data_IF_187818904975
#
_entry.id   IF_187818904975
#
_cell.length_a   1.000
_cell.length_b   1.000
_cell.length_c   1.000
_cell.angle_alpha   90.00
_cell.angle_beta   90.00
_cell.angle_gamma   90.00
#
_symmetry.space_group_name_H-M   'P 1'
#
loop_
_entity.id
_entity.type
_entity.pdbx_description
1 polymer ?
#
# COMPACT_ATOMS: atom_id res chain seq x y z
N UNK A 1 -3.95 -7.74 -5.34
CA UNK A 1 -3.81 -6.64 -4.93
C UNK A 1 -2.45 -7.08 -3.58
N UNK A 2 -1.94 -6.77 -3.28
CA UNK A 2 -0.56 -6.82 -2.09
C UNK A 2 -1.48 -6.14 -0.72
N UNK A 3 -2.18 -5.34 -0.46
CA UNK A 3 -3.12 -5.27 0.12
C UNK A 3 -3.79 -6.26 1.16
N UNK A 4 -4.53 -6.89 -0.20
CA UNK A 4 -5.56 -7.84 -0.12
C UNK A 4 -5.08 -8.97 0.32
N UNK A 5 -4.02 -9.35 -0.25
CA UNK A 5 -3.27 -10.83 0.03
C UNK A 5 -2.68 -10.62 1.43
N UNK A 6 -2.11 -9.54 2.12
CA UNK A 6 -1.57 -9.42 3.49
C UNK A 6 -2.76 -9.14 4.18
N UNK A 7 -4.10 -9.01 4.32
CA UNK A 7 -5.10 -8.66 4.58
C UNK A 7 -5.71 -10.34 5.43
N UNK A 8 -5.72 -10.89 4.13
CA UNK A 8 -6.54 -11.93 3.85
C UNK A 8 -5.48 -13.49 4.76
N UNK A 9 -4.32 -13.16 4.54
CA UNK A 9 -3.11 -13.71 5.40
C UNK A 9 -3.16 -13.34 7.18
N UNK A 10 -2.66 -12.48 7.12
CA UNK A 10 -2.89 -11.53 8.52
C UNK A 10 -4.01 -10.91 9.54
N UNK A 11 -4.71 -11.72 9.29
CA UNK A 11 -5.93 -12.24 10.29
C UNK A 11 -7.28 -10.84 9.67
N UNK A 12 -7.37 -10.36 8.75
CA UNK A 12 -7.91 -8.87 8.00
C UNK A 12 -7.77 -7.79 8.95
N UNK A 13 -6.39 -7.98 9.11
CA UNK A 13 -5.67 -6.48 9.58
C UNK A 13 -5.02 -5.80 8.38
N UNK A 14 -5.46 -4.63 7.71
CA UNK A 14 -4.28 -3.64 7.04
C UNK A 14 -3.06 -3.33 8.10
N UNK A 15 -1.61 -3.39 6.89
CA UNK A 15 -0.48 -2.53 7.58
C UNK A 15 0.69 -2.16 6.65
N UNK A 16 0.93 -1.30 7.62
CA UNK A 16 2.05 0.31 6.92
C UNK A 16 2.66 -0.22 5.79
N UNK A 17 2.61 -0.07 4.56
CA UNK A 17 3.31 -0.52 3.42
C UNK A 17 3.95 0.49 2.70
N UNK A 18 5.41 0.07 2.69
CA UNK A 18 6.70 1.53 2.17
C UNK A 18 6.87 0.56 0.50
N UNK A 19 6.14 1.54 -0.01
CA UNK A 19 6.93 1.84 -2.13
C UNK A 19 7.40 3.06 -2.01
N UNK A 20 8.05 2.67 -3.47
CA UNK A 20 9.69 3.90 -3.50
C UNK A 20 8.74 4.22 -5.05
N UNK A 21 8.68 5.47 -4.38
CA UNK A 21 8.36 5.85 -6.22
C UNK A 21 9.79 6.94 -6.54
N UNK A 22 9.67 6.77 -7.63
CA UNK A 22 11.51 7.75 -7.73
C UNK A 22 10.57 8.90 -7.97
N UNK A 23 12.27 9.45 -8.14
CA UNK A 23 11.76 11.32 -7.92
C UNK A 23 13.15 11.08 -9.30
N UNK A 24 13.45 10.44 -9.65
CA UNK A 24 14.78 10.91 -10.78
C UNK A 24 14.16 12.01 -11.78
N UNK A 25 13.25 12.50 -11.99
CA UNK A 25 12.58 13.94 -12.52
C UNK A 25 13.47 14.79 -11.95
N UNK A 26 13.84 15.29 -11.06
CA UNK A 26 14.74 16.28 -10.17
C UNK A 26 16.12 15.40 -10.18
N UNK A 27 17.06 16.88 -9.86
CA UNK A 27 18.62 16.83 -9.70
C UNK A 27 18.60 16.00 -8.77
N UNK A 28 19.45 15.24 -8.73
CA UNK A 28 19.79 14.29 -7.69
C UNK A 28 18.81 13.06 -6.87
N UNK A 29 17.21 13.43 -7.69
CA UNK A 29 16.23 12.74 -7.11
C UNK A 29 16.66 11.32 -7.36
N UNK A 30 16.00 10.47 -6.24
CA UNK A 30 16.34 9.01 -6.03
C UNK A 30 14.52 8.65 -5.40
N UNK A 31 14.66 8.65 -4.60
CA UNK A 31 13.11 7.87 -4.19
C UNK A 31 12.14 8.68 -3.03
N UNK A 32 10.75 8.57 -3.18
CA UNK A 32 10.25 8.76 -1.90
C UNK A 32 9.36 7.41 -1.67
N UNK A 33 8.39 7.59 -0.45
CA UNK A 33 7.69 6.75 0.02
C UNK A 33 6.38 6.84 -0.32
N UNK A 34 5.72 5.98 -0.93
CA UNK A 34 4.06 5.97 -1.55
C UNK A 34 3.39 4.99 -0.26
N UNK A 35 2.89 5.67 0.45
CA UNK A 35 2.21 4.38 1.37
C UNK A 35 0.97 4.41 0.88
N UNK A 36 0.91 2.80 0.17
CA UNK A 36 -0.45 2.60 -0.82
C UNK A 36 -1.06 1.83 0.57
N UNK A 37 -1.23 1.69 1.47
CA UNK A 37 -2.05 1.18 2.90
C UNK A 37 -2.75 2.68 2.56
N UNK A 38 -3.47 2.95 1.61
CA UNK A 38 -4.85 4.17 1.84
C UNK A 38 -6.27 3.92 2.61
N UNK A 39 -6.94 4.79 3.03
CA UNK A 39 -8.31 4.29 3.65
C UNK A 39 -9.49 3.90 2.62
N UNK A 40 -9.12 4.05 1.14
CA UNK A 40 -10.22 3.42 -0.16
C UNK A 40 -9.46 2.28 -0.27
N UNK A 41 -7.88 1.56 -0.21
CA UNK A 41 -7.37 0.34 -0.33
C UNK A 41 -8.22 -0.54 1.14
N UNK A 42 -7.65 -0.29 2.29
CA UNK A 42 -8.50 -0.81 3.72
C UNK A 42 -9.83 -1.15 3.39
N UNK A 43 -10.97 -0.19 2.36
CA UNK A 43 -12.89 -0.29 2.34
C UNK A 43 -12.60 -1.54 1.55
N UNK A 44 -11.94 -1.24 0.50
CA UNK A 44 -12.19 -2.06 -0.46
C UNK A 44 -11.92 -3.71 -0.15
N UNK A 45 -10.45 -3.76 0.44
CA UNK A 45 -9.88 -5.06 1.41
C UNK A 45 -11.10 -5.26 1.88
N UNK A 46 -11.88 -4.12 2.91
CA UNK A 46 -12.98 -5.41 3.38
C UNK A 46 -14.27 -5.97 2.83
N UNK A 47 -14.44 -5.17 1.71
CA UNK A 47 -15.24 -5.23 0.55
C UNK A 47 -15.52 -6.66 -0.25
N UNK A 48 -13.80 -6.26 -0.14
CA UNK A 48 -13.41 -7.84 -1.08
C UNK A 48 -13.47 -9.55 0.23
N UNK A 49 -13.03 -9.34 1.28
CA UNK A 49 -13.07 -10.15 2.41
C UNK A 49 -14.78 -10.46 2.98
N UNK A 50 -15.67 -9.31 2.82
CA UNK A 50 -16.79 -10.12 3.03
C UNK A 50 -17.56 -11.16 2.23
#
# INVERSE_FOLDING_TARGET
>A
CLQLAYFKLHGNKPASTYETASTRRFYRGRTETVRTCSPEEVAWCRAMFN
#
